data_IF_275557213316
#
_entry.id   IF_275557213316
#
_cell.length_a   1.000
_cell.length_b   1.000
_cell.length_c   1.000
_cell.angle_alpha   90.00
_cell.angle_beta   90.00
_cell.angle_gamma   90.00
#
_symmetry.space_group_name_H-M   'P 1'
#
loop_
_entity.id
_entity.type
_entity.pdbx_description
1 polymer ?
#
# COMPACT_ATOMS: atom_id res chain seq x y z
N UNK A 1 -1.70 15.65 6.64
CA UNK A 1 -0.47 15.06 5.95
C UNK A 1 -1.04 13.05 6.55
N UNK A 2 -1.02 12.75 5.45
CA UNK A 2 -1.35 11.19 5.58
C UNK A 2 -0.15 10.30 5.97
N UNK A 3 -0.57 9.35 7.18
CA UNK A 3 0.39 8.67 7.91
C UNK A 3 0.30 7.57 7.04
N UNK A 4 1.10 6.72 6.53
CA UNK A 4 0.66 5.13 6.28
C UNK A 4 1.87 4.25 7.09
N UNK A 5 0.97 2.79 7.63
CA UNK A 5 2.26 1.59 7.73
C UNK A 5 2.10 0.68 7.03
N UNK A 6 2.82 0.18 6.65
CA UNK A 6 2.95 -1.35 5.64
C UNK A 6 3.64 -1.83 6.31
N UNK A 7 2.84 -3.54 5.93
CA UNK A 7 2.83 -4.35 6.69
C UNK A 7 3.11 -5.84 5.50
N UNK A 8 4.33 -6.56 6.04
CA UNK A 8 4.31 -7.84 4.79
C UNK A 8 5.63 -8.31 5.09
N UNK A 9 6.07 -9.50 4.56
CA UNK A 9 7.32 -10.31 4.24
C UNK A 9 8.13 -9.64 3.49
N UNK A 10 9.69 -9.71 3.92
CA UNK A 10 10.43 -9.98 3.47
C UNK A 10 10.83 -10.38 2.14
N UNK A 11 11.10 -9.77 0.89
CA UNK A 11 10.49 -10.50 -0.48
C UNK A 11 9.28 -10.22 -1.07
N UNK A 12 8.13 -9.41 -0.20
CA UNK A 12 7.25 -9.33 -1.02
C UNK A 12 6.93 -7.53 -1.38
N UNK A 13 8.64 -7.15 -1.44
CA UNK A 13 8.17 -5.24 -1.71
C UNK A 13 7.41 -4.84 -0.81
N UNK A 14 7.29 -4.84 0.33
CA UNK A 14 6.78 -3.67 1.26
C UNK A 14 7.83 -2.10 1.15
N UNK A 15 8.91 -2.61 1.37
CA UNK A 15 9.84 -1.36 1.13
C UNK A 15 9.28 -0.40 -0.25
N UNK A 16 9.54 -1.33 -1.47
CA UNK A 16 9.21 -0.78 -2.63
C UNK A 16 8.04 -0.29 -2.63
N UNK A 17 7.54 -0.47 -2.09
CA UNK A 17 5.78 -0.25 -2.38
C UNK A 17 5.61 1.20 -1.66
N UNK A 18 6.59 1.29 -0.37
CA UNK A 18 6.68 2.31 0.23
C UNK A 18 7.11 3.36 -0.11
N UNK A 19 8.22 3.22 -0.90
CA UNK A 19 8.60 4.02 -1.74
C UNK A 19 8.06 4.51 -2.78
N UNK A 20 7.53 3.86 -3.38
CA UNK A 20 7.13 4.03 -4.82
C UNK A 20 5.35 4.93 -4.58
N UNK A 21 4.93 4.96 -3.68
CA UNK A 21 3.79 5.72 -2.95
C UNK A 21 4.63 7.13 -2.87
N UNK A 22 5.66 7.46 -2.22
CA UNK A 22 6.28 8.32 -2.20
C UNK A 22 7.08 8.75 -3.03
N UNK A 23 7.36 8.22 -3.92
CA UNK A 23 7.69 8.80 -5.29
C UNK A 23 7.16 9.36 -6.31
N UNK A 24 5.91 8.76 -6.20
CA UNK A 24 4.80 9.22 -7.29
C UNK A 24 4.18 10.42 -6.35
N UNK A 25 4.17 10.92 -5.17
CA UNK A 25 3.84 11.72 -4.85
C UNK A 25 4.41 13.15 -4.81
N UNK A 26 5.84 12.64 -4.43
CA UNK A 26 7.31 13.65 -4.15
C UNK A 26 7.31 14.28 -5.63
N UNK A 27 7.62 12.94 -7.15
CA UNK A 27 7.90 13.60 -8.33
C UNK A 27 7.28 14.14 -8.88
N UNK A 28 5.99 13.02 -8.58
CA UNK A 28 4.91 13.35 -9.87
C UNK A 28 4.10 14.21 -9.64
N UNK A 29 3.51 14.27 -8.18
CA UNK A 29 2.21 14.47 -7.48
C UNK A 29 2.71 15.73 -6.70
N UNK A 30 4.02 16.55 -6.99
CA UNK A 30 4.10 18.04 -6.46
C UNK A 30 3.60 17.88 -4.95
N UNK A 31 3.74 17.01 -4.01
CA UNK A 31 3.41 16.56 -2.59
C UNK A 31 4.70 16.75 -1.96
N UNK A 32 5.41 16.67 -0.87
CA UNK A 32 6.52 16.45 0.05
C UNK A 32 5.90 15.14 0.70
N UNK A 33 7.10 13.98 0.69
CA UNK A 33 6.83 12.81 0.73
C UNK A 33 7.67 12.06 1.63
N UNK A 34 8.12 11.43 2.87
CA UNK A 34 9.02 10.57 3.68
C UNK A 34 8.47 9.18 3.46
N UNK A 35 9.73 8.35 3.07
CA UNK A 35 9.37 6.72 2.98
C UNK A 35 10.64 6.37 4.00
N UNK A 36 10.36 5.42 4.56
CA UNK A 36 11.82 4.26 5.20
C UNK A 36 11.08 3.32 5.90
N UNK A 37 11.90 2.31 5.69
CA UNK A 37 11.77 0.80 6.62
C UNK A 37 12.26 0.86 7.92
N UNK A 38 11.46 0.08 8.88
CA UNK A 38 11.67 -0.43 9.82
C UNK A 38 11.79 -2.03 10.12
N UNK A 39 12.92 -2.42 10.10
CA UNK A 39 13.11 -3.89 10.38
C UNK A 39 14.77 -4.56 10.74
N UNK A 40 14.29 -5.44 11.60
CA UNK A 40 15.71 -6.02 12.42
C UNK A 40 16.63 -6.64 11.62
N UNK A 41 17.35 -7.49 12.25
CA UNK A 41 18.47 -8.31 11.85
C UNK A 41 17.48 -9.55 10.40
N UNK A 42 16.75 -9.20 9.78
CA UNK A 42 15.66 -9.75 9.08
C UNK A 42 16.48 -10.98 8.01
N UNK A 43 15.70 -12.17 7.87
CA UNK A 43 16.26 -12.86 7.13
C UNK A 43 14.76 -13.14 5.39
N UNK A 44 14.71 -13.61 4.85
CA UNK A 44 13.69 -13.49 3.50
C UNK A 44 12.31 -14.54 4.35
N UNK A 45 11.56 -13.78 3.89
CA UNK A 45 10.06 -14.08 4.89
C UNK A 45 10.06 -13.96 6.35
N UNK A 46 10.80 -12.90 6.94
CA UNK A 46 10.47 -12.32 8.12
C UNK A 46 9.35 -10.92 7.96
N UNK A 47 8.76 -10.81 8.90
CA UNK A 47 8.03 -9.64 8.65
C UNK A 47 8.85 -8.44 8.78
N UNK A 48 8.49 -7.62 7.78
CA UNK A 48 8.86 -6.13 7.77
C UNK A 48 7.72 -5.50 7.84
N UNK A 49 8.35 -4.17 8.37
CA UNK A 49 7.28 -2.79 8.38
C UNK A 49 8.05 -1.74 7.57
N UNK A 50 7.24 -0.88 6.93
CA UNK A 50 7.78 0.26 6.37
C UNK A 50 6.88 1.66 6.75
N UNK A 51 7.10 2.36 6.53
CA UNK A 51 6.06 4.16 6.79
C UNK A 51 6.20 4.72 5.34
N UNK A 52 5.33 5.61 5.32
CA UNK A 52 4.77 6.62 4.17
C UNK A 52 4.41 7.85 4.95
N UNK A 53 5.00 8.71 4.75
CA UNK A 53 4.10 10.33 5.29
C UNK A 53 4.37 11.19 3.92
N UNK A 54 2.38 11.21 3.68
CA UNK A 54 2.42 12.47 2.31
C UNK A 54 1.54 13.70 2.94
N UNK A 55 2.84 15.36 2.60
CA UNK A 55 2.12 16.33 2.58
C UNK A 55 2.01 17.44 2.01
N UNK A 56 1.13 17.77 1.84
CA UNK A 56 1.22 19.47 1.01
C UNK A 56 2.10 20.37 1.73
N UNK A 57 2.76 20.33 2.50
CA UNK A 57 4.08 20.70 2.92
C UNK A 57 4.92 20.38 3.78
N UNK A 58 7.04 20.82 3.96
CA UNK A 58 7.80 20.06 4.29
C UNK A 58 7.61 18.68 5.57
N UNK A 59 7.72 18.18 5.40
CA UNK A 59 7.64 16.99 6.99
C UNK A 59 9.16 17.16 7.62
N UNK A 60 9.33 17.64 8.99
CA UNK A 60 10.03 17.69 9.75
C UNK A 60 9.77 16.32 10.73
N UNK A 61 9.35 15.78 11.16
CA UNK A 61 9.32 14.24 11.82
C UNK A 61 9.46 13.43 10.83
N UNK A 62 10.97 12.94 11.80
CA UNK A 62 11.37 11.45 11.54
C UNK A 62 11.11 10.29 12.18
N UNK A 63 10.60 10.20 12.99
CA UNK A 63 10.03 9.26 13.89
C UNK A 63 9.48 7.82 13.33
N UNK A 64 9.13 6.79 13.84
CA UNK A 64 8.28 6.12 13.32
C UNK A 64 6.58 6.29 13.32
N UNK A 65 6.16 5.45 12.46
CA UNK A 65 4.29 6.26 12.63
C UNK A 65 3.66 4.91 13.50
N UNK A 66 3.62 5.86 14.92
CA UNK A 66 3.20 4.73 15.82
C UNK A 66 1.13 4.97 15.48
N UNK A 67 1.29 5.97 15.49
CA UNK A 67 -1.02 6.64 14.67
C UNK A 67 -0.96 6.73 13.27
N UNK A 68 -0.76 5.24 12.56
CA UNK A 68 -1.26 5.81 11.31
C UNK A 68 -2.54 6.11 11.24
N UNK A 69 -2.68 6.89 9.68
CA UNK A 69 -4.19 7.01 8.95
C UNK A 69 -4.47 5.71 8.19
N UNK A 70 -3.45 5.11 7.81
CA UNK A 70 -3.63 3.79 7.01
C UNK A 70 -2.44 2.75 7.58
N UNK A 71 -3.58 1.17 7.29
CA UNK A 71 -2.57 0.74 7.61
C UNK A 71 -2.69 -0.17 6.15
N UNK A 72 -1.59 -0.38 6.19
CA UNK A 72 -1.40 -1.40 4.14
C UNK A 72 -1.04 -2.96 4.49
N UNK A 73 -1.78 -3.99 4.27
CA UNK A 73 -0.87 -5.51 4.64
C UNK A 73 -1.19 -6.09 3.41
N UNK A 74 0.01 -6.14 2.80
CA UNK A 74 0.55 -7.15 2.02
C UNK A 74 0.45 -8.75 1.91
N UNK A 75 0.12 -9.36 3.29
CA UNK A 75 0.25 -10.58 3.92
C UNK A 75 -0.81 -10.60 4.36
N UNK A 76 -1.94 -11.19 3.86
CA UNK A 76 -2.98 -11.75 5.47
C UNK A 76 -2.82 -12.49 6.27
N UNK A 77 -1.46 -13.45 5.82
CA UNK A 77 -0.63 -13.96 7.18
C UNK A 77 -0.39 -13.19 8.50
N UNK A 78 -0.18 -12.03 8.31
CA UNK A 78 0.08 -11.22 9.27
C UNK A 78 -0.82 -10.86 10.31
N UNK A 79 -2.09 -10.66 9.74
CA UNK A 79 -2.96 -10.70 10.42
C UNK A 79 -3.39 -11.29 12.20
N UNK A 80 -2.83 -12.76 11.93
CA UNK A 80 -2.63 -14.00 13.37
C UNK A 80 -1.28 -13.66 13.85
N UNK A 81 -0.52 -13.39 13.49
CA UNK A 81 1.21 -13.16 14.27
C UNK A 81 1.66 -12.17 14.90
N UNK A 82 1.19 -11.18 13.77
CA UNK A 82 1.86 -9.42 14.76
C UNK A 82 0.36 -8.51 15.07
N UNK A 83 0.62 -8.05 16.00
CA UNK A 83 -0.19 -7.06 15.85
C UNK A 83 -0.36 -5.82 14.63
N UNK A 84 -0.75 -5.97 13.62
CA UNK A 84 -0.76 -5.33 12.54
C UNK A 84 -1.51 -3.73 12.63
N UNK A 85 -2.37 -3.70 13.67
CA UNK A 85 -3.40 -2.62 14.00
C UNK A 85 -2.99 -1.83 15.23
N UNK A 86 -1.83 -2.04 15.59
CA UNK A 86 -1.54 -1.72 16.83
C UNK A 86 -1.22 0.51 16.45
N UNK A 87 -2.29 1.07 17.12
CA UNK A 87 -2.18 2.83 16.88
C UNK A 87 -3.06 2.69 16.12
N UNK A 88 -3.79 2.03 14.87
CA UNK A 88 -4.85 2.60 14.34
C UNK A 88 -6.41 2.77 15.16
N UNK A 89 -6.51 4.22 14.83
CA UNK A 89 -7.54 4.29 15.91
C UNK A 89 -9.03 4.26 14.75
N UNK A 90 -10.33 4.46 15.84
CA UNK A 90 -11.54 4.46 15.25
C UNK A 90 -11.12 5.72 13.63
N UNK A 91 -12.00 5.54 12.89
CA UNK A 91 -11.79 6.25 11.71
C UNK A 91 -10.68 6.24 10.91
N UNK A 92 -9.50 5.81 11.33
CA UNK A 92 -8.66 5.03 10.41
C UNK A 92 -9.35 3.85 9.65
N UNK A 93 -8.30 3.92 8.56
CA UNK A 93 -8.52 2.56 7.84
C UNK A 93 -7.47 1.41 7.27
N UNK A 94 -7.76 0.31 7.20
CA UNK A 94 -6.85 -0.60 6.60
C UNK A 94 -7.31 -1.28 5.33
N UNK A 95 -6.35 -1.34 4.14
CA UNK A 95 -5.95 -1.87 3.15
C UNK A 95 -5.28 -3.58 3.11
N UNK A 96 -6.05 -4.60 2.80
CA UNK A 96 -5.69 -5.88 3.02
C UNK A 96 -5.72 -6.82 1.63
N UNK A 97 -4.42 -7.08 1.84
CA UNK A 97 -4.49 -8.03 0.13
C UNK A 97 -4.48 -9.10 1.02
N UNK A 98 -6.13 -9.38 0.99
CA UNK A 98 -6.59 -10.78 1.13
C UNK A 98 -7.47 -11.95 0.02
N UNK A 99 -7.56 -12.93 -0.22
CA UNK A 99 -8.51 -13.96 -1.12
C UNK A 99 -10.28 -13.79 -0.63
N UNK A 100 -10.48 -13.59 -1.48
CA UNK A 100 -11.89 -13.51 -1.28
C UNK A 100 -12.81 -14.60 -0.43
N UNK A 101 -13.68 -13.90 0.68
CA UNK A 101 -14.32 -15.13 1.49
C UNK A 101 -12.99 -14.84 2.98
N UNK A 102 -12.20 -14.83 2.85
CA UNK A 102 -10.93 -14.27 4.44
C UNK A 102 -11.58 -13.39 5.04
N UNK A 103 -12.24 -14.11 6.22
CA UNK A 103 -12.78 -13.25 7.56
C UNK A 103 -11.51 -12.46 8.08
N UNK A 104 -11.64 -11.31 7.89
CA UNK A 104 -10.67 -9.88 8.33
C UNK A 104 -11.58 -8.88 9.31
N UNK A 105 -10.78 -8.87 10.56
CA UNK A 105 -11.75 -8.66 11.75
C UNK A 105 -10.78 -6.90 12.01
N UNK A 106 -11.04 -5.58 11.71
CA UNK A 106 -9.95 -4.72 12.38
C UNK A 106 -10.62 -4.50 13.48
N UNK A 107 -10.09 -3.52 14.14
CA UNK A 107 -10.78 -3.01 15.39
C UNK A 107 -11.87 -1.80 15.37
N UNK A 108 -12.93 -2.22 16.19
CA UNK A 108 -13.88 -1.09 16.55
C UNK A 108 -13.99 -0.07 15.48
N UNK A 109 -14.61 0.68 14.48
CA UNK A 109 -14.75 1.87 14.11
C UNK A 109 -13.60 1.85 12.63
N UNK A 110 -12.33 1.07 12.33
CA UNK A 110 -11.97 0.72 11.40
C UNK A 110 -12.16 0.36 10.02
N UNK A 111 -12.07 1.18 8.94
CA UNK A 111 -12.80 1.18 7.65
C UNK A 111 -11.74 0.07 7.09
N UNK A 112 -12.42 -0.88 7.05
CA UNK A 112 -11.42 -2.21 6.06
C UNK A 112 -11.80 -1.97 4.57
N UNK A 113 -10.89 -2.39 3.99
CA UNK A 113 -10.68 -2.51 2.37
C UNK A 113 -10.07 -3.92 2.28
N UNK A 114 -10.61 -4.98 1.65
CA UNK A 114 -9.91 -6.02 1.20
C UNK A 114 -9.81 -6.21 -0.28
N UNK A 115 -8.51 -6.46 -0.77
CA UNK A 115 -8.42 -6.45 -2.47
C UNK A 115 -7.51 -7.95 -2.43
N UNK A 116 -8.11 -8.90 -3.11
CA UNK A 116 -7.28 -9.93 -3.89
C UNK A 116 -6.39 -9.25 -4.74
N UNK A 117 -4.77 -8.70 -4.14
CA UNK A 117 -4.44 -8.45 -5.29
C UNK A 117 -3.49 -9.79 -5.83
N UNK A 118 -3.51 -10.93 -5.16
CA UNK A 118 -2.80 -11.92 -5.81
C UNK A 118 -3.62 -12.50 -6.75
N UNK A 119 -4.93 -12.38 -6.93
CA UNK A 119 -6.06 -12.78 -8.01
C UNK A 119 -5.31 -11.59 -9.20
N UNK A 120 -5.73 -10.37 -8.94
CA UNK A 120 -5.28 -9.46 -10.06
C UNK A 120 -3.94 -9.30 -10.48
N UNK A 121 -3.24 -9.70 -9.47
CA UNK A 121 -1.79 -10.24 -10.31
C UNK A 121 -1.76 -11.24 -11.32
N UNK A 122 -2.13 -12.01 -10.57
CA UNK A 122 -2.08 -13.82 -11.23
C UNK A 122 -3.10 -13.83 -12.76
N UNK A 123 -3.82 -12.66 -13.11
CA UNK A 123 -4.59 -12.86 -14.05
C UNK A 123 -4.24 -11.76 -14.99
N UNK A 124 -3.01 -10.71 -14.85
CA UNK A 124 -2.09 -10.32 -15.53
C UNK A 124 -0.87 -11.20 -16.18
N UNK A 125 -0.34 -11.33 -15.11
CA UNK A 125 0.88 -12.20 -15.11
C UNK A 125 1.15 -13.04 -13.79
N UNK A 126 1.25 -13.79 -13.76
CA UNK A 126 1.28 -15.08 -12.44
C UNK A 126 2.57 -14.74 -11.57
N UNK A 127 3.33 -13.95 -12.17
CA UNK A 127 5.08 -14.02 -11.68
C UNK A 127 4.84 -11.96 -10.40
N UNK A 128 3.92 -11.67 -10.78
CA UNK A 128 3.66 -10.04 -10.52
C UNK A 128 3.64 -10.10 -8.89
N UNK A 129 4.91 -9.33 -8.04
CA UNK A 129 4.47 -9.12 -7.00
C UNK A 129 2.94 -8.40 -6.59
N UNK A 130 2.42 -8.55 -5.12
CA UNK A 130 1.21 -7.74 -5.11
C UNK A 130 1.54 -6.38 -4.85
N UNK A 131 2.46 -6.06 -4.18
CA UNK A 131 2.97 -4.36 -4.17
C UNK A 131 2.49 -3.40 -4.45
N UNK A 132 2.76 -3.19 -6.01
CA UNK A 132 2.08 -2.47 -7.09
C UNK A 132 0.74 -2.50 -7.36
N UNK A 133 -0.17 -3.56 -6.92
CA UNK A 133 -1.44 -3.14 -6.80
C UNK A 133 -1.95 -2.74 -5.66
N UNK A 134 -1.23 -2.99 -4.08
CA UNK A 134 -1.67 -2.59 -3.69
C UNK A 134 -1.42 -0.75 -3.64
N UNK A 135 -0.14 -0.56 -3.95
CA UNK A 135 0.02 1.16 -4.21
C UNK A 135 -0.74 1.45 -4.98
N UNK A 136 -1.19 1.27 -5.81
CA UNK A 136 -2.35 1.47 -6.76
C UNK A 136 -3.67 1.72 -6.55
N UNK A 137 -4.50 0.40 -5.83
CA UNK A 137 -5.49 0.71 -5.03
C UNK A 137 -5.37 1.75 -3.56
N UNK A 138 -4.41 1.53 -2.96
CA UNK A 138 -4.09 2.95 -1.80
C UNK A 138 -4.51 4.14 -2.42
N UNK A 139 -3.58 4.50 -3.67
CA UNK A 139 -3.93 5.93 -3.74
C UNK A 139 -5.16 6.20 -4.52
N UNK A 140 -5.78 5.23 -5.26
CA UNK A 140 -7.07 5.74 -5.91
C UNK A 140 -8.24 5.73 -4.53
N UNK A 141 -7.94 4.76 -3.44
CA UNK A 141 -8.78 4.99 -1.83
C UNK A 141 -8.68 5.97 -1.34
N UNK A 142 -7.49 6.48 -1.43
CA UNK A 142 -7.39 7.67 -0.64
C UNK A 142 -7.07 9.36 -1.59
N UNK A 143 -7.48 9.09 -2.64
CA UNK A 143 -7.23 10.32 -3.79
C UNK A 143 -6.03 10.94 -3.62
N UNK A 144 -4.85 10.98 -2.71
CA UNK A 144 -3.89 11.70 -2.41
C UNK A 144 -2.85 11.96 -3.56
N UNK A 145 -2.82 10.82 -4.45
CA UNK A 145 -1.91 11.07 -5.74
C UNK A 145 -2.83 10.65 -7.00
N UNK A 146 -2.52 10.59 -7.90
CA UNK A 146 -3.11 10.61 -9.18
C UNK A 146 -2.63 9.51 -9.33
N UNK A 147 -3.64 8.68 -11.01
CA UNK A 147 -2.97 7.67 -11.90
C UNK A 147 -1.59 7.89 -12.20
N UNK A 148 -1.47 9.05 -12.87
CA UNK A 148 -0.63 9.19 -13.77
C UNK A 148 0.71 9.00 -12.87
N UNK A 149 0.69 9.85 -11.93
CA UNK A 149 2.21 9.54 -11.55
C UNK A 149 2.19 8.47 -10.25
N UNK A 150 1.23 7.81 -10.07
CA UNK A 150 1.82 6.26 -9.68
C UNK A 150 2.21 5.46 -10.38
N UNK A 151 1.37 5.64 -11.79
CA UNK A 151 1.93 5.21 -13.78
C UNK A 151 3.61 5.75 -13.78
N UNK A 152 4.19 6.93 -13.76
CA UNK A 152 5.41 7.63 -13.49
C UNK A 152 6.35 6.97 -12.57
N UNK A 153 5.87 6.92 -10.98
CA UNK A 153 6.84 6.22 -10.12
C UNK A 153 7.33 4.68 -10.86
N UNK A 154 6.26 4.12 -11.16
CA UNK A 154 6.23 2.50 -11.36
C UNK A 154 7.53 2.80 -12.83
N UNK A 155 7.23 3.65 -13.35
CA UNK A 155 8.17 3.53 -14.67
C UNK A 155 9.47 3.58 -14.53
N UNK A 156 9.65 4.74 -13.43
CA UNK A 156 10.97 5.20 -12.82
C UNK A 156 11.48 3.86 -12.35
N UNK A 157 11.12 3.40 -11.99
CA UNK A 157 11.45 2.44 -9.99
C UNK A 157 11.74 0.84 -10.68
N UNK A 158 10.71 0.57 -11.60
CA UNK A 158 10.69 -0.78 -11.99
C UNK A 158 11.38 -0.78 -13.36
N UNK A 159 12.32 -2.41 -13.42
CA UNK A 159 13.00 -2.16 -14.52
C UNK A 159 11.91 -2.61 -16.22
N UNK A 160 12.54 -2.26 -17.44
CA UNK A 160 11.29 -2.18 -18.46
C UNK A 160 11.16 -3.63 -18.63
N UNK A 161 11.79 -4.79 -18.04
CA UNK A 161 11.29 -6.06 -18.43
C UNK A 161 9.76 -6.84 -17.47
N UNK A 162 9.31 -5.93 -16.45
CA UNK A 162 8.12 -5.90 -15.50
C UNK A 162 7.42 -4.60 -15.63
N UNK A 163 8.00 -3.74 -16.13
CA UNK A 163 7.35 -2.07 -15.87
C UNK A 163 5.61 -2.62 -16.23
N UNK A 164 5.60 -2.94 -17.85
CA UNK A 164 4.54 -2.55 -18.48
C UNK A 164 3.50 -3.88 -17.81
N UNK A 165 3.62 -4.50 -17.24
CA UNK A 165 2.63 -5.48 -16.59
C UNK A 165 2.13 -4.94 -14.74
N UNK A 166 3.51 -4.36 -14.65
CA UNK A 166 2.70 -3.34 -13.47
C UNK A 166 1.95 -2.40 -13.68
N UNK A 167 2.43 -1.54 -14.67
CA UNK A 167 1.61 -0.47 -15.02
C UNK A 167 -0.11 -0.97 -15.10
N UNK A 168 -0.02 -2.02 -15.86
CA UNK A 168 -1.43 -2.62 -15.99
C UNK A 168 -2.24 -2.66 -14.53
N UNK A 169 -1.28 -3.41 -13.69
CA UNK A 169 -1.67 -3.66 -12.23
C UNK A 169 -2.28 -2.93 -11.84
N UNK A 170 -1.51 -1.66 -11.48
CA UNK A 170 -1.57 0.21 -11.09
C UNK A 170 -2.77 0.22 -11.41
N UNK A 171 -2.99 0.54 -12.97
CA UNK A 171 -4.44 0.82 -13.06
C UNK A 171 -5.31 0.09 -12.80
N UNK A 172 -5.47 -1.41 -13.00
CA UNK A 172 -6.93 -1.94 -12.67
C UNK A 172 -6.77 -1.50 -10.91
N UNK A 173 -5.78 -2.00 -10.30
CA UNK A 173 -6.20 -1.70 -8.63
C UNK A 173 -6.53 0.17 -8.35
N UNK A 174 -5.83 0.62 -8.64
CA UNK A 174 -6.25 2.04 -8.90
C UNK A 174 -7.87 2.41 -8.89
N UNK A 175 -8.58 2.02 -10.51
CA UNK A 175 -9.56 2.14 -10.93
C UNK A 175 -10.50 1.26 -9.63
N UNK A 176 -10.28 0.24 -8.92
CA UNK A 176 -10.75 -0.56 -8.05
C UNK A 176 -10.83 0.19 -6.56
N UNK A 177 -9.74 0.93 -6.03
CA UNK A 177 -9.83 1.99 -5.16
C UNK A 177 -10.46 3.24 -5.15
N UNK A 178 -10.24 4.00 -6.74
CA UNK A 178 -11.40 4.85 -6.78
C UNK A 178 -12.95 4.63 -7.29
N UNK A 179 -13.08 3.53 -7.37
CA UNK A 179 -14.58 3.29 -7.58
C UNK A 179 -15.26 3.32 -5.95
N UNK A 180 -14.48 2.51 -5.03
CA UNK A 180 -14.76 2.54 -3.85
C UNK A 180 -15.36 4.05 -3.05
N UNK A 181 -14.22 4.99 -3.51
CA UNK A 181 -13.87 5.97 -2.68
C UNK A 181 -14.96 6.69 -3.55
N UNK A 182 -15.54 6.92 -4.97
CA UNK A 182 -16.90 7.04 -5.29
C UNK A 182 -18.04 7.07 -4.63
N UNK A 183 -18.38 5.86 -3.45
CA UNK A 183 -19.38 5.34 -3.30
C UNK A 183 -19.63 4.03 -3.98
N UNK A 184 -19.04 3.58 -4.87
CA UNK A 184 -18.76 2.07 -5.10
C UNK A 184 -18.88 0.88 -3.73
N UNK A 185 -19.34 -0.35 -4.07
CA UNK A 185 -19.60 -1.15 -2.96
C UNK A 185 -17.89 -1.90 -3.06
N UNK A 186 -17.54 -2.35 -1.74
CA UNK A 186 -16.07 -2.84 -1.26
C UNK A 186 -16.12 -4.38 -1.54
N UNK A 187 -16.96 -4.48 -2.63
CA UNK A 187 -16.82 -6.05 -2.98
C UNK A 187 -15.73 -6.64 -3.83
#
# INVERSE_FOLDING_TARGET
>A
MLQIRWHGRGGQGVVTAARLLGRAAAVYGGKFAQSFPSFGTERRGAPVTAFTRLAEGVIRDRSQIYRPDWVVVLDSSLLGNQDVWQGLGPGGSALVNAPRGLAVSPPPGVNLYCLDAAGMAREISGHLPVNTAMVGALAGLTGWVKLEAVQGATADLLSPSVVEQNLRLVEASFRWGEKIRKGGRKE
#
